data_IF_768829939351
#
_entry.id   IF_768829939351
#
_cell.length_a   1.000
_cell.length_b   1.000
_cell.length_c   1.000
_cell.angle_alpha   90.00
_cell.angle_beta   90.00
_cell.angle_gamma   90.00
#
_symmetry.space_group_name_H-M   'P 1'
#
loop_
_entity.id
_entity.type
_entity.pdbx_description
1 polymer ?
#
# COMPACT_ATOMS: atom_id res chain seq x y z
N UNK A 1 -41.36 18.35 -3.44
CA UNK A 1 -40.81 18.62 -2.06
C UNK A 1 -40.07 17.39 -1.99
N UNK A 2 -38.54 17.66 -2.74
CA UNK A 2 -37.55 16.32 -2.63
C UNK A 2 -36.30 17.18 -1.79
N UNK A 3 -36.30 16.67 -0.27
CA UNK A 3 -35.43 16.87 0.56
C UNK A 3 -33.96 15.65 0.21
N UNK A 4 -33.10 17.09 -0.04
CA UNK A 4 -31.97 16.77 -0.44
C UNK A 4 -30.99 16.22 1.33
N UNK A 5 -31.10 15.39 1.17
CA UNK A 5 -30.19 14.70 2.36
C UNK A 5 -28.60 15.09 2.18
N UNK A 6 -28.47 16.40 2.19
CA UNK A 6 -26.86 16.82 2.49
C UNK A 6 -26.16 16.73 3.59
N UNK A 7 -25.78 15.56 3.72
CA UNK A 7 -24.85 14.43 5.27
C UNK A 7 -23.89 15.90 4.79
N UNK A 8 -23.93 16.74 6.30
CA UNK A 8 -23.39 17.15 6.84
C UNK A 8 -21.67 16.76 6.64
N UNK A 9 -20.54 17.24 5.92
CA UNK A 9 -18.88 16.98 6.22
C UNK A 9 -18.17 17.69 7.50
N UNK A 10 -18.61 17.25 8.23
CA UNK A 10 -17.83 17.85 9.46
C UNK A 10 -16.39 17.62 9.20
N UNK A 11 -15.86 18.75 9.25
CA UNK A 11 -14.35 19.09 9.00
C UNK A 11 -13.80 18.18 10.13
N UNK A 12 -13.19 17.17 9.26
CA UNK A 12 -11.95 16.06 10.19
C UNK A 12 -11.21 17.18 10.63
N UNK A 13 -10.31 16.99 11.77
CA UNK A 13 -9.67 18.19 12.33
C UNK A 13 -8.20 17.42 10.92
N UNK A 14 -7.26 18.49 10.81
CA UNK A 14 -6.06 18.41 9.96
C UNK A 14 -5.30 17.23 10.65
N UNK A 15 -4.64 16.59 9.51
CA UNK A 15 -3.74 14.88 9.95
C UNK A 15 -2.33 16.31 10.13
N UNK A 16 -2.07 17.37 9.39
CA UNK A 16 -0.65 17.81 9.80
C UNK A 16 -0.90 18.75 10.54
N UNK A 17 0.31 18.55 11.63
CA UNK A 17 0.56 20.21 12.67
C UNK A 17 0.97 20.55 11.71
N UNK A 18 1.02 22.44 11.69
CA UNK A 18 1.73 23.37 11.28
C UNK A 18 3.49 23.37 10.86
N UNK A 19 4.11 22.89 12.23
CA UNK A 19 5.42 22.31 11.70
C UNK A 19 5.59 21.14 10.49
N UNK A 20 5.07 20.38 10.82
CA UNK A 20 4.97 18.91 9.68
C UNK A 20 4.30 18.95 8.55
N UNK A 21 3.26 20.45 8.20
CA UNK A 21 3.23 20.69 6.96
C UNK A 21 4.58 21.34 6.33
N UNK A 22 5.18 22.42 7.27
CA UNK A 22 6.45 22.94 6.60
C UNK A 22 7.29 21.97 6.38
N UNK A 23 7.53 20.92 6.90
CA UNK A 23 8.87 20.13 7.06
C UNK A 23 8.27 19.28 5.41
N UNK A 24 7.29 19.01 5.54
CA UNK A 24 7.21 18.19 4.16
C UNK A 24 6.66 18.50 3.27
N UNK A 25 6.29 20.26 3.04
CA UNK A 25 6.27 21.08 2.02
C UNK A 25 7.86 20.94 1.85
N UNK A 26 8.82 20.96 2.69
CA UNK A 26 10.47 21.10 2.26
C UNK A 26 10.83 19.88 1.24
N UNK A 27 10.41 18.82 1.78
CA UNK A 27 10.86 17.73 1.36
C UNK A 27 10.14 17.47 -0.37
N UNK A 28 9.20 17.59 -0.35
CA UNK A 28 8.10 17.76 -1.58
C UNK A 28 8.92 18.96 -2.96
N UNK A 29 9.39 19.95 -2.31
CA UNK A 29 10.17 20.62 -3.13
C UNK A 29 11.31 20.01 -3.74
N UNK A 30 12.10 19.36 -2.37
CA UNK A 30 13.44 18.41 -2.86
C UNK A 30 13.31 17.19 -3.95
N UNK A 31 12.27 16.39 -3.57
CA UNK A 31 11.85 15.62 -4.22
C UNK A 31 11.30 15.67 -5.77
N UNK A 32 10.65 17.14 -6.14
CA UNK A 32 10.66 17.68 -7.31
C UNK A 32 11.87 17.82 -8.45
N UNK A 33 12.68 18.74 -7.63
CA UNK A 33 14.33 18.75 -7.68
C UNK A 33 15.02 17.54 -8.46
N UNK A 34 14.51 16.81 -7.51
CA UNK A 34 15.44 15.18 -7.92
C UNK A 34 14.62 14.64 -8.91
N UNK A 35 13.75 14.47 -8.41
CA UNK A 35 12.71 14.54 -9.56
C UNK A 35 13.26 14.43 -11.81
N UNK A 36 13.27 15.60 -11.53
CA UNK A 36 13.51 16.76 -12.81
C UNK A 36 14.70 16.03 -13.17
N UNK A 37 15.73 15.50 -12.36
CA UNK A 37 16.91 15.36 -12.70
C UNK A 37 17.25 13.39 -12.85
N UNK A 38 16.47 12.63 -12.93
CA UNK A 38 16.13 11.23 -12.89
C UNK A 38 15.38 11.10 -14.65
N UNK A 39 15.84 10.37 -14.95
CA UNK A 39 15.35 10.64 -16.73
C UNK A 39 14.81 9.36 -16.52
N UNK A 40 14.66 8.16 -15.62
CA UNK A 40 13.52 6.97 -15.54
C UNK A 40 12.34 7.89 -15.08
N UNK A 41 12.14 8.80 -14.46
CA UNK A 41 10.88 9.59 -13.70
C UNK A 41 9.38 9.13 -14.93
N UNK A 42 9.68 9.41 -16.01
CA UNK A 42 8.82 9.03 -16.78
C UNK A 42 7.89 7.36 -17.32
N UNK A 43 9.14 6.84 -16.98
CA UNK A 43 9.04 5.19 -16.91
C UNK A 43 8.37 5.28 -15.91
N UNK A 44 8.80 5.50 -15.01
CA UNK A 44 8.33 5.07 -13.34
C UNK A 44 6.57 5.60 -13.35
N UNK A 45 6.56 6.78 -13.58
CA UNK A 45 5.12 7.05 -13.52
C UNK A 45 4.13 6.56 -14.71
N UNK A 46 4.59 5.88 -15.80
CA UNK A 46 3.96 5.11 -17.17
C UNK A 46 3.79 3.80 -16.14
N UNK A 47 4.39 3.73 -15.51
CA UNK A 47 4.33 2.04 -14.67
C UNK A 47 3.03 2.07 -14.02
N UNK A 48 2.21 2.85 -13.21
CA UNK A 48 1.36 2.52 -12.37
C UNK A 48 -0.21 2.40 -13.70
N UNK A 49 -0.35 3.27 -14.94
CA UNK A 49 -1.11 2.82 -16.05
C UNK A 49 -1.05 1.52 -16.02
N UNK A 50 0.55 0.59 -16.44
CA UNK A 50 0.21 -0.56 -17.11
C UNK A 50 -0.46 -1.28 -16.06
N UNK A 51 0.24 -1.29 -14.63
CA UNK A 51 0.43 -2.20 -13.60
C UNK A 51 -1.48 -2.58 -13.62
N UNK A 52 -2.21 -1.52 -13.14
CA UNK A 52 -3.83 -0.59 -13.21
C UNK A 52 -4.39 -1.88 -14.37
N UNK A 53 -3.64 -1.77 -15.51
CA UNK A 53 -4.78 -2.10 -16.72
C UNK A 53 -4.22 -3.73 -16.88
N UNK A 54 -2.97 -4.24 -15.91
CA UNK A 54 -2.59 -5.52 -15.92
C UNK A 54 -3.28 -5.87 -14.89
N UNK A 55 -3.79 -5.40 -13.39
CA UNK A 55 -4.68 -5.94 -12.73
C UNK A 55 -6.14 -6.04 -13.13
N UNK A 56 -7.11 -5.04 -13.94
CA UNK A 56 -7.97 -4.93 -14.58
C UNK A 56 -8.72 -6.15 -14.95
N UNK A 57 -7.51 -6.59 -16.50
CA UNK A 57 -7.77 -7.33 -16.99
C UNK A 57 -7.60 -8.78 -16.49
N UNK A 58 -6.34 -9.17 -15.68
CA UNK A 58 -6.50 -10.17 -14.80
C UNK A 58 -7.59 -10.09 -13.89
N UNK A 59 -7.88 -9.46 -13.10
CA UNK A 59 -9.49 -9.90 -12.46
C UNK A 59 -10.26 -9.86 -12.99
N UNK A 60 -11.15 -9.07 -14.04
CA UNK A 60 -12.00 -9.57 -14.89
C UNK A 60 -12.00 -11.18 -15.73
N UNK A 61 -10.98 -11.43 -16.38
CA UNK A 61 -10.66 -12.99 -16.34
C UNK A 61 -10.82 -13.46 -15.31
N UNK A 62 -10.52 -13.53 -14.23
CA UNK A 62 -10.84 -14.74 -13.03
C UNK A 62 -12.35 -14.63 -12.42
N UNK A 63 -12.83 -13.15 -12.61
CA UNK A 63 -14.24 -13.37 -12.23
C UNK A 63 -15.47 -14.64 -13.86
N UNK A 64 -14.76 -14.06 -14.42
CA UNK A 64 -15.08 -15.35 -15.65
C UNK A 64 -15.08 -16.95 -15.18
N UNK A 65 -13.99 -17.21 -14.31
CA UNK A 65 -13.89 -18.03 -14.22
C UNK A 65 -14.20 -18.79 -12.75
N UNK A 66 -14.45 -17.67 -11.93
CA UNK A 66 -15.15 -17.72 -10.76
C UNK A 66 -16.15 -17.54 -10.72
N UNK A 67 -17.36 -18.21 -10.57
CA UNK A 67 -18.68 -18.24 -10.50
C UNK A 67 -18.87 -17.49 -8.90
N UNK A 68 -19.99 -16.73 -9.09
CA UNK A 68 -19.69 -16.38 -7.88
C UNK A 68 -21.01 -17.81 -6.98
N UNK A 69 -20.58 -17.09 -5.84
CA UNK A 69 -20.95 -18.25 -4.35
C UNK A 69 -20.18 -19.70 -4.87
N UNK A 70 -19.34 -20.09 -5.69
CA UNK A 70 -19.15 -21.30 -5.90
C UNK A 70 -16.88 -21.41 -4.95
N UNK A 71 -17.15 -22.83 -4.78
CA UNK A 71 -16.07 -22.80 -4.45
C UNK A 71 -15.07 -23.08 -5.65
N UNK A 72 -13.86 -22.32 -5.47
CA UNK A 72 -12.52 -22.78 -6.45
C UNK A 72 -12.06 -24.10 -5.84
N UNK A 73 -12.63 -25.27 -6.37
CA UNK A 73 -12.03 -26.62 -6.52
C UNK A 73 -10.70 -27.16 -7.71
N UNK A 74 -10.38 -26.44 -8.38
CA UNK A 74 -9.06 -26.36 -9.04
C UNK A 74 -7.70 -25.55 -9.23
N UNK A 75 -6.98 -26.67 -8.12
CA UNK A 75 -5.67 -26.08 -7.52
C UNK A 75 -5.06 -25.28 -8.97
N UNK A 76 -5.01 -25.44 -10.32
CA UNK A 76 -4.30 -24.21 -11.46
C UNK A 76 -5.09 -22.96 -11.18
N UNK A 77 -6.31 -22.96 -10.74
CA UNK A 77 -7.62 -21.47 -10.96
C UNK A 77 -6.70 -21.08 -9.34
N UNK A 78 -6.48 -21.79 -8.47
CA UNK A 78 -6.29 -21.19 -6.94
C UNK A 78 -5.11 -20.98 -7.46
N UNK A 79 -3.76 -21.64 -8.07
CA UNK A 79 -2.58 -20.88 -8.45
C UNK A 79 -2.59 -19.34 -9.29
N UNK A 80 -3.62 -19.62 -10.22
CA UNK A 80 -3.83 -18.42 -11.45
C UNK A 80 -4.07 -17.07 -10.36
N UNK A 81 -5.24 -16.99 -9.02
CA UNK A 81 -5.83 -16.33 -8.35
C UNK A 81 -4.67 -15.79 -7.74
N UNK A 82 -3.76 -16.01 -7.02
CA UNK A 82 -2.54 -16.13 -6.20
C UNK A 82 -1.61 -15.40 -7.33
N UNK A 83 -1.12 -15.65 -8.46
CA UNK A 83 -0.50 -15.02 -9.32
C UNK A 83 -1.12 -13.91 -10.08
N UNK A 84 -1.75 -13.43 -10.38
CA UNK A 84 -3.02 -12.83 -10.81
C UNK A 84 -3.68 -11.43 -9.68
N UNK A 85 -3.52 -11.19 -8.56
CA UNK A 85 -3.92 -10.74 -7.39
C UNK A 85 -2.75 -10.24 -6.58
N UNK A 86 -1.68 -10.89 -6.28
CA UNK A 86 -0.91 -10.54 -5.24
C UNK A 86 0.20 -9.76 -6.07
N UNK A 87 0.94 -8.84 -5.94
CA UNK A 87 2.07 -8.28 -6.44
C UNK A 87 3.03 -8.62 -6.61
N UNK A 88 4.28 -9.00 -7.85
CA UNK A 88 4.91 -10.21 -8.12
C UNK A 88 6.47 -9.27 -8.25
N UNK A 89 7.17 -9.85 -7.85
CA UNK A 89 8.42 -8.89 -8.58
C UNK A 89 8.74 -8.86 -9.79
N UNK A 90 9.90 -8.07 -10.24
CA UNK A 90 9.84 -7.97 -12.13
C UNK A 90 10.66 -9.66 -12.24
N UNK A 91 10.69 -10.59 -12.49
CA UNK A 91 11.87 -11.87 -13.04
C UNK A 91 10.86 -12.55 -14.26
N UNK A 92 12.05 -13.29 -15.29
CA UNK A 92 11.76 -13.90 -16.26
C UNK A 92 10.54 -14.84 -15.80
N UNK A 93 10.99 -15.24 -14.63
CA UNK A 93 10.05 -16.64 -14.37
C UNK A 93 8.67 -15.95 -13.68
N UNK A 94 8.24 -14.94 -12.83
CA UNK A 94 7.06 -14.12 -12.77
C UNK A 94 6.35 -13.75 -14.07
N UNK A 95 6.88 -13.22 -15.43
CA UNK A 95 6.66 -13.18 -16.83
C UNK A 95 6.05 -14.09 -17.27
N UNK A 96 6.93 -15.44 -17.13
CA UNK A 96 6.55 -16.52 -18.10
C UNK A 96 5.43 -16.84 -17.15
N UNK A 97 5.08 -17.63 -16.05
CA UNK A 97 4.44 -17.56 -14.82
C UNK A 97 3.06 -16.97 -15.24
N UNK A 98 2.56 -15.57 -15.82
CA UNK A 98 1.37 -14.81 -16.32
C UNK A 98 1.83 -14.01 -14.69
N UNK A 99 2.45 -13.72 -13.65
CA UNK A 99 1.89 -13.45 -12.75
C UNK A 99 1.96 -11.74 -13.20
N UNK A 100 0.93 -10.95 -12.02
CA UNK A 100 0.72 -9.69 -11.92
C UNK A 100 1.99 -8.84 -11.39
N UNK A 101 2.90 -8.47 -12.23
CA UNK A 101 4.28 -7.94 -11.91
C UNK A 101 4.01 -6.18 -11.45
N UNK A 102 4.89 -6.05 -10.50
CA UNK A 102 4.11 -4.74 -9.47
C UNK A 102 5.68 -3.92 -9.30
N UNK A 103 5.57 -2.57 -9.27
CA UNK A 103 7.01 -2.32 -8.42
C UNK A 103 7.50 -2.05 -7.05
N UNK A 104 5.98 -2.25 -6.28
CA UNK A 104 6.23 -2.80 -5.11
C UNK A 104 6.03 -4.19 -4.57
N UNK A 105 6.88 -5.18 -4.96
CA UNK A 105 6.24 -6.64 -4.98
C UNK A 105 6.14 -6.79 -3.39
N UNK A 106 5.51 -7.61 -3.18
CA UNK A 106 5.40 -8.36 -2.45
C UNK A 106 6.08 -9.84 -2.15
N UNK A 107 5.91 -10.66 -3.66
CA UNK A 107 6.01 -11.76 -3.85
C UNK A 107 7.29 -11.78 -4.73
N UNK A 108 8.36 -11.91 -3.69
CA UNK A 108 10.15 -12.04 -4.49
C UNK A 108 10.17 -13.39 -5.48
N UNK A 109 10.09 -13.92 -4.76
CA UNK A 109 10.79 -15.74 -4.97
C UNK A 109 9.42 -16.76 -5.32
N UNK A 110 9.80 -18.00 -5.03
CA UNK A 110 8.51 -18.94 -5.54
C UNK A 110 7.93 -18.30 -4.07
N UNK A 111 6.31 -18.56 -4.91
CA UNK A 111 5.27 -18.57 -3.88
C UNK A 111 4.85 -19.60 -3.36
N UNK A 112 5.49 -21.28 -3.79
CA UNK A 112 5.58 -22.20 -2.79
C UNK A 112 6.45 -22.35 -2.06
N UNK A 113 7.75 -21.70 -2.41
CA UNK A 113 8.55 -21.29 -0.90
C UNK A 113 8.01 -20.89 0.49
N UNK A 114 7.32 -19.87 -0.07
CA UNK A 114 6.68 -19.13 0.75
C UNK A 114 5.57 -19.77 1.67
N UNK A 115 4.94 -20.73 0.77
CA UNK A 115 3.38 -21.56 1.35
C UNK A 115 3.95 -22.78 2.49
N UNK A 116 5.28 -22.80 1.81
CA UNK A 116 5.86 -24.04 3.24
C UNK A 116 6.68 -23.47 4.46
N UNK A 117 6.97 -22.09 4.36
CA UNK A 117 7.64 -21.04 5.18
C UNK A 117 6.35 -20.57 6.28
N UNK A 118 5.10 -20.51 6.04
CA UNK A 118 4.10 -20.03 6.39
C UNK A 118 3.28 -21.43 6.92
N UNK A 119 3.72 -22.58 6.89
CA UNK A 119 3.31 -24.04 7.25
C UNK A 119 2.19 -24.21 6.92
N UNK A 120 1.62 -23.83 5.34
CA UNK A 120 0.23 -24.92 4.74
C UNK A 120 0.97 -25.63 4.12
N UNK A 121 0.64 -26.76 4.86
CA UNK A 121 0.95 -28.13 4.54
C UNK A 121 -0.23 -29.07 4.71
N UNK A 122 -0.95 -28.71 4.76
CA UNK A 122 -2.13 -29.66 3.95
C UNK A 122 -2.83 -29.34 2.45
N UNK A 123 -3.26 -30.30 2.14
CA UNK A 123 -4.03 -30.60 0.80
C UNK A 123 -5.31 -29.49 0.67
N UNK A 124 -5.06 -28.27 0.38
CA UNK A 124 -6.16 -27.86 0.10
C UNK A 124 -5.80 -26.21 1.02
N UNK A 125 -5.00 -26.13 1.75
CA UNK A 125 -4.68 -24.74 2.24
C UNK A 125 -4.59 -23.80 0.58
N UNK A 126 -4.05 -24.13 -0.34
CA UNK A 126 -3.94 -23.02 -1.23
C UNK A 126 -5.42 -22.79 -2.59
N UNK A 127 -6.83 -23.38 -2.12
CA UNK A 127 -7.72 -23.57 -2.49
C UNK A 127 -7.88 -22.64 -1.50
N UNK A 128 -8.03 -23.11 -0.39
CA UNK A 128 -9.05 -22.30 0.78
C UNK A 128 -8.49 -20.73 0.71
N UNK A 129 -6.73 -20.39 0.71
CA UNK A 129 -6.39 -19.53 0.83
C UNK A 129 -6.96 -18.23 -0.63
N UNK A 130 -6.55 -18.94 -1.88
CA UNK A 130 -7.01 -18.41 -3.10
C UNK A 130 -8.62 -17.85 -3.27
N UNK A 131 -9.36 -18.86 -2.36
CA UNK A 131 -10.84 -18.58 -2.09
C UNK A 131 -11.20 -17.27 -1.40
N UNK A 132 -10.49 -17.45 -0.14
CA UNK A 132 -10.30 -16.20 0.89
C UNK A 132 -9.74 -14.82 -0.12
N UNK A 133 -8.70 -15.28 -1.12
CA UNK A 133 -8.37 -13.76 -1.64
C UNK A 133 -9.06 -13.25 -2.48
N UNK A 134 -9.66 -13.96 -3.40
CA UNK A 134 -10.99 -13.52 -4.45
C UNK A 134 -11.94 -12.79 -3.97
N UNK A 135 -12.07 -13.77 -3.02
CA UNK A 135 -13.32 -12.69 -1.99
C UNK A 135 -13.24 -11.73 -1.47
N UNK A 136 -12.59 -11.73 -0.68
CA UNK A 136 -11.92 -10.45 -0.70
C UNK A 136 -12.10 -9.14 -1.48
N UNK A 137 -11.12 -9.61 -2.49
CA UNK A 137 -10.87 -8.71 -3.53
C UNK A 137 -12.17 -8.06 -4.15
N UNK A 138 -13.18 -9.19 -4.05
CA UNK A 138 -14.34 -9.28 -4.98
C UNK A 138 -15.05 -7.74 -4.22
N UNK A 139 -15.58 -8.56 -2.63
CA UNK A 139 -16.08 -7.80 -1.87
C UNK A 139 -15.86 -6.44 -1.72
N UNK A 140 -14.72 -5.77 -1.77
CA UNK A 140 -14.02 -4.63 -1.36
C UNK A 140 -14.07 -4.05 -2.92
N UNK A 141 -14.27 -4.65 -4.04
CA UNK A 141 -14.02 -3.68 -5.63
C UNK A 141 -15.67 -3.74 -5.61
N UNK A 142 -16.83 -4.32 -5.60
CA UNK A 142 -18.35 -4.29 -5.80
C UNK A 142 -18.76 -3.62 -4.48
N UNK A 143 -18.41 -3.50 -3.50
CA UNK A 143 -18.88 -2.75 -2.48
C UNK A 143 -17.81 -2.08 -1.32
N UNK A 144 -17.58 -1.24 -1.75
CA UNK A 144 -16.18 -0.39 -0.78
C UNK A 144 -16.55 -0.21 0.64
N UNK A 145 -17.83 -0.06 0.85
CA UNK A 145 -18.44 0.10 2.39
C UNK A 145 -18.13 -1.03 3.06
N UNK A 146 -17.67 -2.38 2.57
CA UNK A 146 -17.38 -3.29 2.86
C UNK A 146 -16.03 -3.94 3.71
N UNK A 147 -15.58 -3.04 3.15
CA UNK A 147 -13.88 -2.84 3.40
C UNK A 147 -13.36 -3.54 5.29
N UNK A 148 -13.76 -2.52 5.92
CA UNK A 148 -14.25 -2.98 7.64
C UNK A 148 -14.26 -4.24 7.78
N UNK A 149 -15.22 -4.60 7.31
CA UNK A 149 -16.16 -6.44 7.29
C UNK A 149 -15.25 -7.24 6.32
N UNK A 150 -14.51 -6.81 5.81
CA UNK A 150 -14.01 -7.71 4.69
C UNK A 150 -12.43 -8.25 5.16
N UNK A 151 -11.99 -6.60 5.62
CA UNK A 151 -10.55 -7.04 6.65
C UNK A 151 -10.37 -7.71 7.68
N UNK A 152 -11.57 -7.55 8.51
CA UNK A 152 -11.84 -8.28 9.67
C UNK A 152 -12.06 -10.25 9.38
N UNK A 153 -12.87 -10.74 8.32
CA UNK A 153 -13.50 -11.37 7.96
C UNK A 153 -12.15 -12.11 7.46
N UNK A 154 -11.28 -11.43 6.72
CA UNK A 154 -10.15 -12.00 5.90
C UNK A 154 -8.82 -12.72 6.83
N UNK A 155 -8.90 -11.37 7.85
CA UNK A 155 -7.39 -11.90 8.54
C UNK A 155 -8.32 -12.93 10.19
N UNK A 156 -9.20 -13.38 9.89
CA UNK A 156 -10.15 -13.96 10.99
C UNK A 156 -9.44 -15.41 10.64
N UNK A 157 -8.84 -15.62 9.22
CA UNK A 157 -8.89 -17.24 8.52
C UNK A 157 -7.25 -17.15 8.84
N UNK A 158 -7.20 -18.69 9.24
CA UNK A 158 -6.07 -19.15 9.37
C UNK A 158 -5.27 -19.16 8.10
N UNK A 159 -5.23 -19.68 7.06
CA UNK A 159 -4.66 -19.54 6.04
C UNK A 159 -4.65 -18.38 5.91
N UNK A 160 -4.97 -17.00 6.12
CA UNK A 160 -4.81 -15.77 5.21
C UNK A 160 -3.19 -15.41 6.01
N UNK A 161 -3.04 -15.43 7.46
CA UNK A 161 -1.63 -15.44 8.13
C UNK A 161 -0.86 -15.02 7.22
N UNK A 162 0.34 -14.06 7.57
CA UNK A 162 1.26 -13.45 6.61
C UNK A 162 1.10 -12.35 6.05
N UNK A 163 -0.62 -12.55 5.17
CA UNK A 163 -1.25 -11.23 4.39
C UNK A 163 -1.56 -10.03 5.28
N UNK A 164 -0.61 -9.32 5.20
CA UNK A 164 -0.81 -7.78 5.87
C UNK A 164 -1.08 -6.58 4.40
N UNK A 165 -0.86 -5.80 5.48
CA UNK A 165 -1.74 -4.48 4.65
C UNK A 165 -0.89 -4.31 3.26
N UNK A 166 -0.05 -4.46 3.14
CA UNK A 166 1.31 -4.24 1.54
C UNK A 166 1.19 -5.46 0.75
N UNK A 167 0.49 -6.69 1.09
CA UNK A 167 0.50 -7.43 0.31
C UNK A 167 -0.61 -7.53 -0.42
N UNK A 168 -2.21 -6.69 0.03
CA UNK A 168 -3.23 -6.61 -0.24
C UNK A 168 -4.17 -5.33 -0.75
N UNK A 169 -2.92 -4.54 -0.33
CA UNK A 169 -3.52 -2.60 -0.81
C UNK A 169 -3.06 -2.76 -2.10
N UNK A 170 -2.27 -3.11 -2.67
CA UNK A 170 -2.29 -2.91 -3.93
C UNK A 170 -3.14 -3.15 -5.18
N UNK A 171 -3.74 -4.72 -4.68
CA UNK A 171 -4.72 -4.89 -6.35
C UNK A 171 -5.90 -4.54 -5.87
N UNK A 172 -6.61 -4.02 -4.67
CA UNK A 172 -7.27 -2.78 -4.41
C UNK A 172 -7.06 -1.44 -5.34
N UNK A 173 -6.20 -0.92 -4.77
CA UNK A 173 -5.64 0.62 -5.12
C UNK A 173 -5.27 0.29 -6.63
N UNK A 174 -4.98 -0.65 -7.74
CA UNK A 174 -5.09 -1.11 -8.84
C UNK A 174 -6.51 -0.92 -9.58
N UNK A 175 -7.30 -1.67 -8.84
CA UNK A 175 -8.30 -1.95 -9.48
C UNK A 175 -9.40 -0.67 -9.22
N UNK A 176 -9.71 -0.19 -8.04
CA UNK A 176 -10.19 1.09 -7.69
C UNK A 176 -9.21 2.45 -6.49
N UNK A 177 -8.48 3.19 -7.67
CA UNK A 177 -7.41 3.91 -6.62
C UNK A 177 -7.78 5.08 -6.40
N UNK A 178 -8.90 5.26 -6.41
CA UNK A 178 -10.25 6.70 -6.20
C UNK A 178 -10.37 6.47 -4.67
N UNK A 179 -10.31 4.97 -4.05
CA UNK A 179 -11.02 4.54 -2.88
C UNK A 179 -10.07 3.73 -2.10
N UNK A 180 -9.13 3.50 -2.75
CA UNK A 180 -8.23 2.50 -1.50
C UNK A 180 -6.48 2.97 -1.77
N UNK A 181 -6.39 3.56 -0.84
CA UNK A 181 -4.93 4.10 -1.00
C UNK A 181 -4.11 3.04 -0.93
N UNK A 182 -2.40 3.25 -1.71
CA UNK A 182 -1.81 1.85 -1.77
C UNK A 182 -0.46 2.13 -0.67
N UNK A 183 -0.89 1.27 0.63
CA UNK A 183 -0.60 1.25 2.03
C UNK A 183 0.58 0.50 2.13
N UNK A 184 1.69 0.36 1.31
CA UNK A 184 3.15 0.36 1.72
C UNK A 184 3.79 0.27 3.17
N UNK A 185 4.56 -0.55 3.26
CA UNK A 185 5.76 -0.31 4.31
C UNK A 185 5.94 1.63 3.92
N UNK A 186 6.51 1.82 3.06
CA UNK A 186 7.14 3.19 3.17
C UNK A 186 6.03 3.92 3.01
N UNK A 187 4.77 4.34 2.51
CA UNK A 187 3.92 5.29 2.92
C UNK A 187 3.15 5.13 4.03
N UNK A 188 3.17 3.81 5.22
CA UNK A 188 2.59 3.57 6.42
C UNK A 188 3.81 4.59 7.21
N UNK A 189 4.97 4.31 7.07
CA UNK A 189 6.02 5.03 7.75
C UNK A 189 5.67 6.53 7.66
N UNK A 190 5.57 6.88 6.41
CA UNK A 190 5.15 8.36 6.30
C UNK A 190 4.02 9.27 7.01
N UNK A 191 3.32 8.01 6.68
CA UNK A 191 1.70 8.47 7.31
C UNK A 191 1.79 8.35 8.95
N UNK A 192 2.76 7.99 9.39
CA UNK A 192 2.58 7.88 11.06
C UNK A 192 3.59 8.98 11.33
N UNK A 193 4.53 8.92 10.24
CA UNK A 193 5.63 9.84 11.16
C UNK A 193 4.93 11.52 10.69
N UNK A 194 4.26 11.93 9.55
CA UNK A 194 3.68 13.29 9.94
C UNK A 194 2.36 13.21 10.00
N UNK A 195 1.45 12.03 10.59
CA UNK A 195 0.09 12.87 11.20
C UNK A 195 0.99 12.37 12.66
N UNK A 196 1.62 12.15 12.72
CA UNK A 196 1.64 11.31 14.71
C UNK A 196 1.10 10.16 15.19
N UNK A 197 0.66 9.12 14.01
CA UNK A 197 0.48 7.98 14.15
C UNK A 197 0.93 6.95 14.18
N UNK A 198 0.43 5.67 14.75
CA UNK A 198 0.93 4.62 14.95
C UNK A 198 0.29 3.55 14.48
N UNK A 199 -0.09 3.24 12.84
CA UNK A 199 -0.75 2.13 12.50
C UNK A 199 0.20 0.95 11.90
N UNK A 200 -0.50 -0.06 12.32
CA UNK A 200 0.28 -0.99 11.92
C UNK A 200 0.22 -1.85 10.40
N UNK A 201 1.15 -3.10 10.13
CA UNK A 201 0.63 -3.41 9.42
C UNK A 201 -0.29 -4.78 8.74
N UNK A 202 -0.90 -4.68 10.03
CA UNK A 202 -2.29 -5.64 10.58
C UNK A 202 -3.35 -5.08 9.16
N UNK A 203 -3.66 -5.84 8.65
CA UNK A 203 -5.31 -5.69 7.37
C UNK A 203 -6.16 -5.09 8.07
N UNK A 204 -6.30 -5.00 9.47
CA UNK A 204 -7.48 -5.10 10.06
C UNK A 204 -7.56 -3.42 10.68
N UNK A 205 -6.33 -2.86 10.75
CA UNK A 205 -5.82 -1.17 10.57
C UNK A 205 -6.41 -0.33 9.02
N UNK A 206 -6.49 -0.95 7.88
CA UNK A 206 -5.99 -0.93 6.47
C UNK A 206 -7.16 0.37 6.66
N UNK A 207 -8.61 -0.24 6.91
CA UNK A 207 -9.37 1.18 6.85
C UNK A 207 -9.49 2.18 7.22
N UNK A 208 -8.81 2.64 8.46
CA UNK A 208 -8.16 3.92 9.37
C UNK A 208 -7.58 4.58 8.59
N UNK A 209 -6.31 3.43 8.02
CA UNK A 209 -4.70 4.45 7.42
C UNK A 209 -5.32 4.28 6.14
N UNK A 210 -6.33 3.95 5.68
CA UNK A 210 -6.23 4.38 4.10
C UNK A 210 -7.48 5.57 4.00
N UNK A 211 -8.24 5.72 5.19
CA UNK A 211 -9.11 6.78 4.86
C UNK A 211 -8.05 8.26 5.67
N UNK A 212 -7.39 7.75 6.53
CA UNK A 212 -5.68 8.97 6.97
C UNK A 212 -4.68 9.31 5.85
N UNK A 213 -4.12 7.93 5.33
CA UNK A 213 -3.99 8.45 3.83
C UNK A 213 -4.47 9.30 2.60
N UNK A 214 -5.77 9.23 2.45
CA UNK A 214 -6.51 9.75 1.34
C UNK A 214 -6.89 11.15 2.03
N UNK A 215 -7.03 11.62 3.26
CA UNK A 215 -6.92 12.54 3.93
C UNK A 215 -5.68 13.61 4.01
N UNK A 216 -4.78 12.96 3.96
CA UNK A 216 -2.85 13.68 3.97
C UNK A 216 -2.91 13.94 2.61
N UNK A 217 -3.33 13.36 1.33
CA UNK A 217 -3.10 13.42 0.23
C UNK A 217 -3.90 14.31 0.08
N UNK A 218 -4.95 14.62 0.36
CA UNK A 218 -5.76 15.56 -0.14
C UNK A 218 -5.28 17.42 0.61
N UNK A 219 -5.13 17.08 1.69
CA UNK A 219 -4.66 18.26 2.73
C UNK A 219 -3.15 19.05 1.85
N UNK A 220 -2.41 17.89 1.41
CA UNK A 220 -1.22 18.13 0.66
C UNK A 220 -1.49 18.10 -0.99
N UNK A 221 -2.87 18.05 -1.52
CA UNK A 221 -2.92 18.58 -3.24
C UNK A 221 -2.41 19.59 -3.73
N UNK A 222 -2.70 20.44 -3.09
CA UNK A 222 -1.69 21.97 -3.47
C UNK A 222 -0.06 21.94 -4.33
N UNK A 223 0.35 20.83 -3.17
CA UNK A 223 1.81 20.73 -2.75
C UNK A 223 2.19 19.29 -4.21
N UNK A 224 1.23 18.53 -4.17
CA UNK A 224 1.64 17.21 -5.20
C UNK A 224 0.93 17.38 -6.38
N UNK A 225 1.25 19.08 -6.77
CA UNK A 225 1.08 19.35 -8.28
C UNK A 225 2.38 19.45 -8.77
N UNK A 226 2.89 18.46 -9.70
CA UNK A 226 3.79 18.34 -10.90
C UNK A 226 3.27 18.68 -12.29
N UNK A 227 3.77 19.54 -12.84
CA UNK A 227 3.21 19.22 -14.22
C UNK A 227 1.77 19.06 -14.66
N UNK A 228 0.67 19.10 -15.22
CA UNK A 228 -0.64 18.41 -15.63
C UNK A 228 -0.02 17.57 -17.01
N UNK A 229 1.41 18.09 -17.62
CA UNK A 229 2.03 17.38 -18.52
C UNK A 229 2.30 15.76 -18.36
N UNK A 230 2.32 15.73 -16.81
CA UNK A 230 2.37 13.87 -17.09
C UNK A 230 1.13 12.93 -16.40
N UNK A 231 0.29 13.97 -16.23
CA UNK A 231 -1.14 13.12 -15.84
C UNK A 231 -1.45 12.04 -14.35
N UNK A 232 -0.26 12.27 -13.58
CA UNK A 232 -0.19 11.05 -12.35
C UNK A 232 -1.66 11.52 -11.48
N UNK A 233 -2.14 10.85 -10.89
CA UNK A 233 -2.64 10.91 -9.23
C UNK A 233 -2.26 12.25 -8.52
N UNK A 234 -2.25 12.50 -7.68
CA UNK A 234 -1.43 13.21 -6.22
C UNK A 234 -1.47 12.13 -5.36
N UNK A 235 -2.11 11.09 -4.97
CA UNK A 235 -2.15 9.54 -4.43
C UNK A 235 -0.95 9.10 -4.89
N UNK A 236 -0.57 8.81 -6.27
CA UNK A 236 0.59 8.12 -6.74
C UNK A 236 1.54 8.66 -6.65
N UNK A 237 1.69 10.41 -6.90
CA UNK A 237 2.74 11.04 -6.97
C UNK A 237 3.10 11.05 -5.39
N UNK A 238 2.36 10.99 -4.45
CA UNK A 238 2.48 10.82 -2.95
C UNK A 238 3.37 9.54 -2.45
N UNK A 239 3.18 8.42 -3.08
CA UNK A 239 3.80 7.52 -3.14
C UNK A 239 5.08 6.72 -3.44
N UNK A 240 5.08 7.79 -4.69
CA UNK A 240 6.27 7.97 -5.55
C UNK A 240 7.41 8.26 -4.44
N UNK A 241 7.18 10.03 -4.02
CA UNK A 241 7.54 11.03 -3.04
C UNK A 241 8.00 9.84 -1.85
N UNK A 242 7.00 8.93 -0.71
CA UNK A 242 7.43 8.22 0.04
C UNK A 242 8.54 7.32 -0.90
N UNK A 243 8.79 6.64 -1.50
CA UNK A 243 9.30 5.97 -2.14
C UNK A 243 11.19 6.38 -2.23
N UNK A 244 11.43 7.72 -2.97
CA UNK A 244 12.19 8.82 -3.02
C UNK A 244 12.71 8.95 -1.45
N UNK A 245 11.94 9.12 -0.71
CA UNK A 245 12.25 10.05 0.77
C UNK A 245 12.75 8.63 1.53
N UNK A 246 12.25 7.52 1.66
CA UNK A 246 12.83 6.21 2.51
C UNK A 246 13.69 5.47 1.75
N UNK A 247 14.09 5.17 0.59
CA UNK A 247 14.45 4.21 -0.48
C UNK A 247 15.24 5.37 -1.24
N UNK A 248 15.52 6.13 -1.48
CA UNK A 248 16.71 7.00 -2.41
C UNK A 248 17.25 7.87 -1.39
N UNK A 249 16.88 8.99 -0.90
CA UNK A 249 16.97 9.93 -0.18
C UNK A 249 17.25 9.37 1.47
N UNK A 250 16.96 8.40 1.76
CA UNK A 250 17.23 7.64 3.17
C UNK A 250 16.88 8.63 4.25
N UNK A 251 15.93 8.97 4.41
CA UNK A 251 15.14 10.29 5.38
C UNK A 251 15.21 9.69 6.68
N UNK A 252 15.49 10.42 7.78
CA UNK A 252 15.65 9.01 9.20
C UNK A 252 13.98 10.05 9.62
N UNK A 253 13.03 9.14 9.44
CA UNK A 253 12.02 9.55 10.38
C UNK A 253 12.25 9.36 11.77
N UNK A 254 12.89 9.02 12.63
CA UNK A 254 13.42 9.24 13.89
C UNK A 254 13.55 10.68 14.06
N UNK A 255 12.80 11.11 15.43
CA UNK A 255 14.28 12.47 15.93
C UNK A 255 15.45 11.82 16.27
N UNK A 256 16.69 12.69 15.71
CA UNK A 256 17.89 12.54 15.87
C UNK A 256 18.37 12.97 17.40
N UNK A 257 17.98 12.15 18.22
CA UNK A 257 18.27 12.37 19.45
C UNK A 257 20.25 12.54 19.84
N UNK A 258 20.55 13.64 19.96
CA UNK A 258 22.30 13.77 20.40
C UNK A 258 22.28 13.17 21.79
N UNK A 259 23.22 12.75 21.64
CA UNK A 259 24.23 12.24 23.34
C UNK A 259 25.17 13.02 23.34
N UNK A 260 25.41 14.08 24.62
CA UNK A 260 26.47 14.06 24.36
C UNK A 260 27.26 13.30 26.07
N UNK A 261 28.72 13.14 25.46
CA UNK A 261 29.45 11.98 26.69
C UNK A 261 30.14 13.18 27.10
N UNK A 262 30.09 13.06 28.59
CA UNK A 262 30.58 14.24 29.34
C UNK A 262 31.64 13.14 29.81
N UNK A 263 32.86 13.43 29.72
CA UNK A 263 33.91 12.45 30.57
C UNK A 263 34.65 12.93 31.78
N UNK A 264 33.78 12.10 33.31
CA UNK A 264 34.61 12.47 34.33
C UNK A 264 35.17 11.24 34.52
N UNK A 265 36.20 11.45 35.88
CA UNK A 265 36.92 10.90 36.05
C UNK A 265 37.24 9.94 36.30
N UNK A 266 35.43 8.95 36.99
CA UNK A 266 35.52 7.79 37.47
C UNK A 266 34.09 7.17 36.75
N UNK A 267 33.41 7.76 36.00
CA UNK A 267 32.18 7.29 35.63
C UNK A 267 31.50 8.00 33.98
N UNK A 268 31.01 7.25 33.15
CA UNK A 268 30.47 7.63 31.60
C UNK A 268 28.66 7.64 31.95
N UNK A 269 28.86 9.12 32.14
CA UNK A 269 27.22 9.67 32.59
C UNK A 269 26.67 10.03 31.06
N UNK A 270 25.87 8.91 30.42
CA UNK A 270 25.03 9.75 29.66
C UNK A 270 24.11 10.48 29.98
N UNK A 271 24.31 11.96 28.98
CA UNK A 271 23.13 12.85 29.29
C UNK A 271 22.52 12.91 27.60
N UNK A 272 21.57 13.82 27.86
CA UNK A 272 20.28 13.46 26.36
C UNK A 272 20.61 15.54 26.59
N UNK A 273 21.63 15.42 25.17
CA UNK A 273 21.66 16.73 24.41
C UNK A 273 20.10 17.73 23.99
N UNK A 274 19.69 18.43 25.08
CA UNK A 274 18.64 19.04 25.11
C UNK A 274 18.63 20.55 23.69
#
# INVERSE_FOLDING_TARGET
MTTTNTASLQASSPILTPAKHREITLLLDEFRRAMLNDSNWAARAASYREVRQMARVNYAALQEKIPANQPITDEQLAHDVLRKLLPHANSAAHRWQGAWIHWTPFVMGDLTAWQRIAGWTQDGDVLRLAQALFDFVHRCVEDPAQLDAACAAFSAQPVTKGLQSGALTPILNALRPDVFALLSNRTRQVLNYVGERSFLTALTEYPRANGALQALVQELTGELQISPANGLAPADLFDLFCHWLISERQYSLRESRHWAIAVGDDDWVWEEWR
#
